data_IF_704447717361
#
_entry.id   IF_704447717361
#
_cell.length_a   1.000
_cell.length_b   1.000
_cell.length_c   1.000
_cell.angle_alpha   90.00
_cell.angle_beta   90.00
_cell.angle_gamma   90.00
#
_symmetry.space_group_name_H-M   'P 1'
#
loop_
_entity.id
_entity.type
_entity.pdbx_description
1 polymer ?
#
# COMPACT_ATOMS: atom_id res chain seq x y z
N UNK A 1 18.31 35.53 -70.72
CA UNK A 1 17.12 36.34 -70.23
C UNK A 1 16.13 37.29 -70.18
N UNK A 2 16.71 38.17 -69.59
CA UNK A 2 15.63 39.31 -70.67
C UNK A 2 14.04 39.18 -70.18
N UNK A 3 13.47 40.09 -70.08
CA UNK A 3 13.92 41.08 -69.69
C UNK A 3 12.52 42.18 -68.71
N UNK A 4 12.75 43.36 -68.27
CA UNK A 4 11.97 43.83 -67.46
C UNK A 4 10.52 44.50 -67.53
N UNK A 5 9.82 45.26 -66.90
CA UNK A 5 9.29 46.33 -67.21
C UNK A 5 7.75 46.32 -66.14
N UNK A 6 7.65 47.37 -65.02
CA UNK A 6 8.01 48.29 -65.53
C UNK A 6 6.48 49.16 -65.07
N UNK A 7 6.63 49.63 -63.65
CA UNK A 7 6.00 50.47 -63.26
C UNK A 7 4.74 51.77 -63.65
N UNK A 8 3.55 51.97 -63.25
CA UNK A 8 2.69 53.10 -63.21
C UNK A 8 1.59 53.20 -62.47
N UNK A 9 0.87 53.33 -60.93
CA UNK A 9 0.66 54.83 -60.67
C UNK A 9 -0.74 55.09 -61.51
N UNK A 10 -1.80 55.06 -60.62
CA UNK A 10 -2.76 56.12 -60.92
C UNK A 10 -3.46 56.41 -59.92
N UNK A 11 -3.52 57.23 -59.20
CA UNK A 11 -4.40 58.07 -57.73
C UNK A 11 -6.05 58.31 -58.50
N UNK A 12 -6.65 58.38 -57.83
CA UNK A 12 -7.83 58.81 -57.17
C UNK A 12 -8.82 58.25 -55.96
N UNK A 13 -8.77 59.08 -55.17
CA UNK A 13 -10.04 60.59 -54.82
C UNK A 13 -11.50 60.06 -55.16
N UNK A 14 -11.89 60.54 -54.09
CA UNK A 14 -13.29 60.75 -53.68
C UNK A 14 -13.71 59.63 -52.96
N UNK A 15 -14.65 59.68 -51.59
CA UNK A 15 -15.77 61.26 -51.25
C UNK A 15 -16.23 60.52 -49.62
N UNK A 16 -16.95 61.12 -48.76
CA UNK A 16 -17.43 60.75 -47.68
C UNK A 16 -19.23 60.35 -47.89
N UNK A 17 -19.80 60.27 -47.27
CA UNK A 17 -20.14 60.64 -45.55
C UNK A 17 -20.47 59.37 -44.37
N UNK A 18 -20.40 59.78 -43.46
CA UNK A 18 -20.96 59.03 -42.43
C UNK A 18 -22.60 58.73 -42.69
N UNK A 19 -22.91 57.12 -42.40
CA UNK A 19 -24.03 56.99 -41.64
C UNK A 19 -23.32 55.82 -40.65
N UNK A 20 -24.37 56.05 -39.41
CA UNK A 20 -24.86 55.37 -38.32
C UNK A 20 -25.55 54.15 -38.84
N UNK A 21 -25.64 53.54 -37.43
CA UNK A 21 -26.22 52.51 -37.10
C UNK A 21 -25.89 50.59 -37.66
N UNK A 22 -25.64 50.23 -36.95
CA UNK A 22 -25.97 50.03 -35.17
C UNK A 22 -25.98 48.07 -35.53
N UNK A 23 -24.97 47.74 -34.16
CA UNK A 23 -25.00 46.21 -33.72
C UNK A 23 -24.43 45.23 -34.68
N UNK A 24 -23.11 44.56 -34.24
CA UNK A 24 -22.92 43.14 -33.36
C UNK A 24 -22.18 43.15 -32.70
N UNK A 25 -22.21 42.91 -31.29
CA UNK A 25 -20.95 42.82 -30.14
C UNK A 25 -20.47 41.44 -30.66
N UNK A 26 -18.89 41.54 -30.85
CA UNK A 26 -18.00 40.59 -30.63
C UNK A 26 -16.99 40.99 -29.21
N UNK A 27 -17.40 40.49 -28.44
CA UNK A 27 -16.36 40.73 -27.07
C UNK A 27 -15.44 39.95 -27.45
N UNK A 28 -13.98 40.32 -27.72
CA UNK A 28 -12.69 39.63 -27.96
C UNK A 28 -12.55 39.80 -26.25
N UNK A 29 -12.84 39.09 -24.98
CA UNK A 29 -12.37 38.77 -23.95
C UNK A 29 -10.87 38.82 -23.82
N UNK A 30 -10.36 40.10 -23.64
CA UNK A 30 -8.80 39.29 -23.25
C UNK A 30 -8.77 38.84 -21.77
N UNK A 31 -9.07 37.78 -21.68
CA UNK A 31 -8.50 37.28 -20.17
C UNK A 31 -6.93 37.26 -19.85
N UNK A 32 -6.84 37.82 -18.86
CA UNK A 32 -5.52 38.34 -18.23
C UNK A 32 -4.82 37.19 -18.33
N UNK A 33 -3.01 37.04 -18.49
CA UNK A 33 -2.43 36.08 -18.69
C UNK A 33 -2.20 36.07 -17.10
N UNK A 34 -3.12 35.51 -16.50
CA UNK A 34 -2.70 35.27 -15.10
C UNK A 34 -1.56 34.17 -15.00
N UNK A 35 -0.43 35.12 -14.88
CA UNK A 35 0.80 34.11 -14.51
C UNK A 35 0.75 32.89 -13.19
N UNK A 36 0.75 31.98 -13.91
CA UNK A 36 0.26 30.65 -13.51
C UNK A 36 1.43 30.26 -12.06
N UNK A 37 1.43 31.35 -10.89
CA UNK A 37 1.95 30.84 -9.77
C UNK A 37 1.99 29.55 -9.96
N UNK A 38 3.65 28.71 -9.95
CA UNK A 38 3.98 27.86 -9.51
C UNK A 38 3.11 27.08 -8.78
N UNK A 39 2.51 26.14 -8.95
CA UNK A 39 1.28 25.93 -7.25
C UNK A 39 2.61 25.37 -6.73
N UNK A 40 2.49 25.91 -5.36
CA UNK A 40 3.20 25.56 -4.18
C UNK A 40 3.39 23.71 -4.41
N UNK A 41 4.66 23.49 -4.60
CA UNK A 41 4.89 22.16 -4.82
C UNK A 41 4.47 21.77 -2.67
N UNK A 42 4.21 21.44 -2.57
CA UNK A 42 4.03 20.27 -1.12
C UNK A 42 5.35 19.99 -0.66
N UNK A 43 6.14 20.66 0.02
CA UNK A 43 7.27 19.90 0.23
C UNK A 43 7.14 18.58 0.25
N UNK A 44 7.73 17.68 -0.41
CA UNK A 44 7.95 16.01 -0.21
C UNK A 44 8.71 16.71 1.15
N UNK A 45 7.74 16.13 2.23
CA UNK A 45 8.44 15.66 3.40
C UNK A 45 9.44 14.47 3.08
N UNK A 46 10.56 14.81 3.74
CA UNK A 46 11.93 13.98 3.82
C UNK A 46 11.29 13.48 4.94
N UNK A 47 10.25 12.96 5.47
CA UNK A 47 10.14 11.94 6.46
C UNK A 47 10.79 10.82 6.43
N UNK A 48 11.07 10.20 7.57
CA UNK A 48 11.73 8.75 7.76
C UNK A 48 10.16 8.42 7.33
N UNK A 49 10.63 7.24 6.43
CA UNK A 49 9.35 6.07 6.24
C UNK A 49 8.42 5.50 7.80
N UNK A 50 7.43 5.74 7.81
CA UNK A 50 6.73 4.84 8.98
C UNK A 50 7.79 3.64 9.47
N UNK A 51 7.86 3.48 10.24
CA UNK A 51 7.83 2.40 11.72
C UNK A 51 7.07 1.43 11.21
N UNK A 52 6.85 0.51 10.83
CA UNK A 52 6.12 -1.26 11.07
C UNK A 52 7.29 -2.13 11.47
N UNK A 53 6.64 -2.78 12.53
CA UNK A 53 6.92 -3.78 13.07
C UNK A 53 6.30 -5.03 12.58
N UNK A 54 6.82 -5.60 11.80
CA UNK A 54 6.95 -7.70 11.38
C UNK A 54 7.08 -8.51 12.59
N UNK A 55 5.54 -9.31 13.43
CA UNK A 55 6.34 -9.86 14.22
C UNK A 55 5.72 -11.55 13.53
N UNK A 56 6.90 -12.02 13.29
CA UNK A 56 6.39 -13.55 12.64
C UNK A 56 6.59 -14.57 13.41
N UNK A 57 5.25 -15.45 12.99
CA UNK A 57 5.07 -16.61 13.89
C UNK A 57 4.93 -18.23 12.86
N UNK A 58 5.45 -17.95 11.90
CA UNK A 58 5.86 -19.02 10.93
C UNK A 58 3.95 -18.93 9.85
N UNK A 59 3.93 -20.87 9.51
CA UNK A 59 2.88 -20.47 8.88
C UNK A 59 3.65 -20.93 7.19
N UNK A 60 2.68 -21.23 6.31
CA UNK A 60 2.41 -21.36 4.84
C UNK A 60 3.78 -20.08 4.59
N UNK A 61 3.45 -19.00 4.88
CA UNK A 61 4.52 -17.85 4.11
C UNK A 61 5.86 -18.17 4.89
N UNK A 62 5.86 -18.76 5.85
CA UNK A 62 6.99 -19.09 5.98
C UNK A 62 7.60 -20.39 5.70
N UNK A 63 6.85 -21.45 5.07
CA UNK A 63 7.30 -22.57 4.74
C UNK A 63 8.50 -22.83 3.64
N UNK A 64 9.18 -23.72 3.71
CA UNK A 64 9.63 -24.31 2.24
C UNK A 64 9.49 -25.61 1.89
N UNK A 65 9.61 -25.64 0.72
CA UNK A 65 9.61 -27.04 0.19
C UNK A 65 11.42 -28.05 0.43
N UNK A 66 11.02 -29.10 0.60
CA UNK A 66 11.85 -29.82 0.64
C UNK A 66 12.38 -30.84 -0.11
N UNK A 67 13.23 -30.79 -1.16
CA UNK A 67 12.94 -31.52 -2.62
C UNK A 67 13.53 -33.36 -2.16
N UNK A 68 14.39 -33.55 -1.04
CA UNK A 68 14.58 -34.74 -0.12
C UNK A 68 13.33 -35.17 0.32
N UNK A 69 12.74 -34.60 1.24
CA UNK A 69 11.62 -35.18 1.74
C UNK A 69 10.20 -35.21 0.83
N UNK A 70 10.10 -34.57 -0.52
CA UNK A 70 9.19 -34.07 -1.28
C UNK A 70 8.26 -33.58 -0.66
N UNK A 71 8.25 -32.44 0.23
CA UNK A 71 7.01 -32.44 0.94
C UNK A 71 7.17 -30.92 1.09
N UNK A 72 6.71 -30.22 1.84
CA UNK A 72 6.58 -28.63 1.84
C UNK A 72 6.50 -29.04 3.85
N UNK A 73 7.49 -27.94 4.18
CA UNK A 73 8.12 -28.36 5.66
C UNK A 73 7.36 -26.67 5.73
N UNK A 74 6.50 -26.83 7.04
CA UNK A 74 6.08 -25.24 7.75
C UNK A 74 7.05 -25.15 8.65
N UNK A 75 6.79 -23.60 8.42
CA UNK A 75 7.32 -22.79 9.08
C UNK A 75 9.18 -22.39 9.56
N UNK A 76 9.82 -23.02 8.13
CA UNK A 76 11.12 -22.51 7.82
C UNK A 76 11.81 -21.62 7.95
N UNK A 77 11.03 -20.61 7.04
CA UNK A 77 12.05 -19.21 6.80
C UNK A 77 11.67 -18.12 8.15
N UNK A 78 12.84 -17.30 8.12
CA UNK A 78 12.60 -16.40 9.34
C UNK A 78 11.91 -15.19 8.76
N UNK A 79 11.37 -14.44 9.47
CA UNK A 79 10.89 -13.32 9.42
C UNK A 79 11.57 -11.93 8.34
N UNK A 80 13.01 -11.98 8.74
CA UNK A 80 13.82 -11.15 8.09
C UNK A 80 13.77 -12.24 6.87
N UNK A 81 13.81 -13.05 5.85
CA UNK A 81 13.85 -13.76 4.96
C UNK A 81 12.51 -13.65 4.47
N UNK A 82 11.68 -13.93 4.88
CA UNK A 82 10.28 -13.38 4.59
C UNK A 82 10.07 -11.80 4.14
N UNK A 83 10.65 -10.93 5.13
CA UNK A 83 11.10 -9.43 4.76
C UNK A 83 11.71 -8.88 3.45
N UNK A 84 12.83 -9.70 3.41
CA UNK A 84 13.62 -9.15 2.45
C UNK A 84 13.42 -9.97 1.02
N UNK A 85 12.16 -11.11 0.77
CA UNK A 85 11.74 -11.53 -0.02
C UNK A 85 10.97 -10.39 -1.13
N UNK A 86 10.21 -9.24 -0.05
CA UNK A 86 9.08 -8.40 -0.98
C UNK A 86 10.11 -7.27 -1.54
N UNK A 87 9.63 -7.63 -2.84
CA UNK A 87 9.83 -6.38 -3.85
C UNK A 87 9.02 -4.76 -3.20
N UNK A 88 9.67 -3.86 -3.01
CA UNK A 88 8.91 -2.20 -3.02
C UNK A 88 8.59 -2.32 -1.52
N UNK A 89 9.08 -3.50 -0.37
CA UNK A 89 8.72 -3.00 0.75
C UNK A 89 9.40 -1.67 1.55
N UNK A 90 10.68 -1.43 1.11
CA UNK A 90 11.40 -0.64 1.39
C UNK A 90 11.06 0.53 1.16
N UNK A 91 10.27 0.78 -0.03
CA UNK A 91 9.51 1.83 -0.13
C UNK A 91 8.23 2.79 0.65
N UNK A 92 7.78 1.59 1.03
CA UNK A 92 6.41 1.68 1.83
C UNK A 92 7.29 2.06 3.19
N UNK A 93 7.46 1.69 4.21
CA UNK A 93 8.06 1.94 4.87
C UNK A 93 9.45 0.81 5.83
N UNK A 94 10.07 1.47 7.06
CA UNK A 94 11.09 0.74 7.37
C UNK A 94 10.49 0.11 8.27
N UNK A 95 10.91 -1.01 8.15
CA UNK A 95 10.46 -2.44 8.77
C UNK A 95 11.53 -3.26 9.18
N UNK A 96 10.94 -2.76 10.83
CA UNK A 96 11.49 -4.03 12.20
C UNK A 96 11.32 -5.41 11.90
N UNK A 97 12.07 -6.34 11.98
CA UNK A 97 11.58 -7.49 11.77
C UNK A 97 11.93 -8.54 13.68
N UNK A 98 10.92 -9.13 14.58
CA UNK A 98 11.04 -9.56 15.09
C UNK A 98 10.34 -11.32 15.18
N UNK A 99 11.08 -12.38 15.54
CA UNK A 99 10.98 -13.61 15.42
C UNK A 99 10.17 -14.14 17.33
N UNK A 100 8.62 -14.29 16.63
CA UNK A 100 8.02 -14.73 18.29
C UNK A 100 7.99 -15.78 18.26
N UNK A 101 7.63 -16.89 17.40
CA UNK A 101 7.39 -18.05 17.10
C UNK A 101 7.79 -18.59 15.54
N UNK A 102 8.31 -19.60 15.44
CA UNK A 102 8.24 -20.69 13.81
C UNK A 102 7.14 -21.70 13.99
N UNK A 103 6.28 -22.03 14.00
CA UNK A 103 5.67 -23.06 13.81
C UNK A 103 4.16 -22.61 13.08
N UNK A 104 3.52 -24.47 12.63
CA UNK A 104 2.30 -24.81 11.92
C UNK A 104 1.08 -23.68 12.51
N UNK A 105 0.39 -23.32 12.03
CA UNK A 105 -0.63 -22.11 12.99
C UNK A 105 -1.58 -23.19 13.70
N UNK A 106 -1.79 -24.62 13.37
CA UNK A 106 -2.23 -25.41 14.12
C UNK A 106 -1.77 -25.69 15.59
N UNK A 107 -0.39 -25.58 15.69
CA UNK A 107 0.69 -25.60 16.85
C UNK A 107 0.90 -24.08 17.65
N UNK A 108 -0.39 -23.36 17.21
CA UNK A 108 -0.20 -22.33 17.76
C UNK A 108 -0.44 -22.38 19.48
N UNK A 109 0.02 -21.99 20.36
CA UNK A 109 -0.60 -22.19 21.66
C UNK A 109 -1.18 -20.72 22.34
N UNK A 110 -1.75 -21.01 23.65
CA UNK A 110 -2.03 -19.87 24.47
C UNK A 110 -1.02 -19.05 25.17
N UNK A 111 0.20 -19.82 25.17
CA UNK A 111 1.60 -19.42 25.79
C UNK A 111 1.87 -18.06 24.47
N UNK A 112 1.62 -18.92 23.17
CA UNK A 112 2.59 -17.42 21.95
C UNK A 112 1.40 -16.84 21.74
N UNK A 113 0.37 -17.08 22.04
CA UNK A 113 -0.65 -15.69 21.95
C UNK A 113 -0.43 -15.24 22.56
N UNK A 114 -0.37 -15.17 23.82
CA UNK A 114 -0.16 -14.09 25.26
C UNK A 114 1.17 -13.81 24.99
N UNK A 115 2.23 -14.35 24.34
CA UNK A 115 3.61 -13.27 23.99
C UNK A 115 3.25 -12.48 23.01
N UNK A 116 2.47 -13.18 21.63
CA UNK A 116 2.44 -12.02 20.76
C UNK A 116 1.78 -10.99 20.98
N UNK A 117 0.32 -11.23 21.70
CA UNK A 117 -0.13 -9.84 21.99
C UNK A 117 0.29 -8.85 23.08
N UNK A 118 1.30 -9.34 23.74
CA UNK A 118 2.08 -8.47 24.83
C UNK A 118 3.11 -8.10 23.60
N UNK A 119 3.91 -8.02 22.95
CA UNK A 119 4.39 -7.99 22.08
C UNK A 119 4.10 -7.00 21.00
N UNK A 120 3.05 -6.77 20.58
CA UNK A 120 1.81 -6.02 19.82
C UNK A 120 1.81 -5.06 20.51
N UNK A 121 1.14 -5.38 21.75
CA UNK A 121 0.52 -3.88 22.88
C UNK A 121 1.96 -2.83 22.79
N UNK A 122 3.81 -3.90 23.54
CA UNK A 122 4.59 -3.02 23.68
C UNK A 122 5.06 -2.28 22.18
N UNK A 123 5.10 -2.96 21.28
CA UNK A 123 5.55 -2.04 20.25
C UNK A 123 4.74 -0.57 19.87
N UNK A 124 3.17 -1.03 20.32
CA UNK A 124 2.53 0.00 19.64
C UNK A 124 2.17 1.25 20.45
N UNK A 125 2.95 0.89 22.01
CA UNK A 125 3.40 2.05 22.84
C UNK A 125 4.58 2.86 22.38
N UNK A 126 5.42 2.68 21.73
CA UNK A 126 5.77 3.43 20.89
C UNK A 126 5.42 4.49 19.75
N UNK A 127 5.71 5.60 20.12
CA UNK A 127 5.16 6.72 19.00
C UNK A 127 5.48 6.58 18.16
N UNK A 128 6.79 6.24 17.58
CA UNK A 128 7.18 6.28 16.29
C UNK A 128 7.08 5.02 15.49
N UNK A 129 6.36 4.13 16.19
CA UNK A 129 5.55 2.38 15.53
C UNK A 129 4.63 2.78 14.84
N UNK A 130 4.42 3.01 13.67
CA UNK A 130 3.13 3.43 12.89
C UNK A 130 1.49 2.00 12.82
N UNK A 131 2.37 1.05 12.99
CA UNK A 131 1.75 0.16 12.55
C UNK A 131 1.89 -1.71 13.07
N UNK A 132 1.63 -2.32 13.14
CA UNK A 132 2.46 -3.41 13.52
C UNK A 132 1.73 -4.78 12.64
N UNK A 133 2.35 -5.67 11.58
CA UNK A 133 2.36 -6.64 10.81
C UNK A 133 2.38 -8.09 11.29
N UNK A 134 1.58 -8.93 11.54
CA UNK A 134 1.66 -10.74 12.12
C UNK A 134 2.08 -11.25 10.76
N UNK A 135 2.97 -12.13 10.51
CA UNK A 135 2.57 -12.96 9.32
C UNK A 135 2.38 -14.56 10.30
N UNK A 136 1.63 -15.21 9.72
CA UNK A 136 0.64 -16.38 10.20
C UNK A 136 0.61 -17.43 8.95
N UNK A 137 0.17 -18.72 10.18
CA UNK A 137 -0.25 -19.57 9.08
C UNK A 137 -1.78 -19.50 8.52
N UNK A 138 -2.86 -19.72 7.77
CA UNK A 138 -3.90 -19.45 7.15
C UNK A 138 -4.63 -20.62 8.17
N UNK A 139 -4.19 -21.86 8.55
CA UNK A 139 -5.93 -22.77 9.03
C UNK A 139 -6.12 -22.33 10.05
N UNK A 140 -5.68 -21.41 11.05
CA UNK A 140 -5.75 -20.74 12.21
C UNK A 140 -5.68 -19.40 12.63
N UNK A 141 -5.59 -18.52 11.51
CA UNK A 141 -5.79 -17.09 11.33
C UNK A 141 -6.73 -16.42 12.20
N UNK A 142 -7.63 -16.72 11.67
CA UNK A 142 -9.00 -15.60 12.07
C UNK A 142 -9.45 -16.49 13.88
N UNK A 143 -9.14 -17.28 14.39
CA UNK A 143 -8.67 -17.01 15.54
C UNK A 143 -7.60 -15.98 16.28
N UNK A 144 -6.14 -16.19 15.66
CA UNK A 144 -5.13 -15.18 16.35
C UNK A 144 -5.67 -13.84 16.15
N UNK A 145 -6.32 -13.32 14.84
CA UNK A 145 -6.79 -12.35 14.75
C UNK A 145 -7.66 -11.43 15.54
N UNK A 146 -8.72 -12.77 15.84
CA UNK A 146 -9.60 -12.41 16.77
C UNK A 146 -9.20 -12.27 18.59
N UNK A 147 -8.68 -13.03 18.66
CA UNK A 147 -7.86 -12.97 19.98
C UNK A 147 -6.78 -11.91 19.77
N UNK A 148 -6.40 -11.15 19.13
CA UNK A 148 -5.62 -9.39 18.86
C UNK A 148 -6.87 -8.55 19.08
N UNK A 149 -7.58 -8.60 18.49
CA UNK A 149 -8.96 -7.82 18.37
C UNK A 149 -9.41 -7.32 20.10
N UNK A 150 -9.35 -8.61 20.51
CA UNK A 150 -9.81 -8.55 21.99
C UNK A 150 -8.69 -7.72 22.91
N UNK A 151 -7.71 -7.86 22.26
CA UNK A 151 -6.72 -8.11 23.68
C UNK A 151 -5.44 -6.31 23.60
N UNK A 152 -5.76 -5.65 22.08
CA UNK A 152 -4.47 -5.05 22.13
C UNK A 152 -5.68 -3.84 22.56
N UNK A 153 -4.68 -2.93 22.91
CA UNK A 153 -5.44 -1.76 23.73
C UNK A 153 -4.91 -0.48 22.52
N UNK A 154 -4.55 -0.13 21.68
CA UNK A 154 -4.12 0.93 20.78
C UNK A 154 -4.97 0.48 19.46
N UNK A 155 -5.45 1.95 19.18
CA UNK A 155 -6.13 2.35 17.94
C UNK A 155 -5.27 2.28 17.21
N UNK A 156 -3.75 2.42 16.88
CA UNK A 156 -2.63 2.15 16.12
C UNK A 156 -3.07 0.31 15.08
N UNK A 157 -2.87 0.48 13.90
CA UNK A 157 -3.38 -0.58 12.85
C UNK A 157 -2.54 -2.28 13.50
N UNK A 158 -3.14 -2.84 13.40
CA UNK A 158 -2.89 -4.39 13.62
C UNK A 158 -3.17 -5.10 12.35
N UNK A 159 -2.45 -5.99 11.72
CA UNK A 159 -2.84 -6.54 10.48
C UNK A 159 -2.09 -8.13 10.14
N UNK A 160 -3.12 -9.13 10.38
CA UNK A 160 -2.41 -10.71 10.32
C UNK A 160 -2.71 -10.32 9.04
N UNK A 161 -1.53 -11.14 8.81
CA UNK A 161 -1.34 -11.66 7.06
C UNK A 161 -0.43 -12.91 7.18
N UNK A 162 -1.26 -13.76 5.83
CA UNK A 162 -0.93 -14.90 5.09
C UNK A 162 -0.51 -15.61 3.74
N UNK A 163 -0.15 -16.77 3.35
CA UNK A 163 -0.29 -16.86 1.95
C UNK A 163 -1.03 -18.37 2.10
N UNK A 164 -1.66 -18.32 0.99
CA UNK A 164 -2.21 -20.01 0.48
C UNK A 164 -0.75 -20.50 -0.02
N UNK A 165 -0.08 -20.15 -0.16
CA UNK A 165 1.27 -20.95 -1.41
C UNK A 165 2.30 -20.85 -0.60
N UNK A 166 3.24 -21.88 -0.60
CA UNK A 166 4.45 -21.77 0.22
C UNK A 166 5.51 -20.55 -1.02
N UNK A 167 6.61 -20.02 -0.09
CA UNK A 167 7.32 -18.96 -0.79
C UNK A 167 8.39 -20.00 -2.53
N UNK A 168 7.85 -20.86 -2.22
CA UNK A 168 8.75 -22.16 -3.44
C UNK A 168 7.90 -22.30 -4.60
N UNK A 169 6.49 -21.64 -4.42
CA UNK A 169 5.66 -21.97 -6.03
C UNK A 169 6.07 -20.80 -6.19
N UNK A 170 6.19 -20.49 -7.79
CA UNK A 170 6.23 -19.84 -8.78
C UNK A 170 5.31 -18.27 -8.60
N UNK A 171 3.83 -18.98 -8.12
CA UNK A 171 2.86 -17.84 -8.10
C UNK A 171 2.37 -17.51 -6.63
N UNK A 172 3.42 -17.91 -5.44
CA UNK A 172 3.31 -17.61 -4.42
C UNK A 172 2.47 -16.52 -3.91
N UNK A 173 1.43 -16.36 -3.08
CA UNK A 173 0.80 -15.13 -3.02
C UNK A 173 1.62 -14.14 -1.68
N UNK A 174 2.28 -14.63 -1.14
CA UNK A 174 2.79 -13.80 0.29
C UNK A 174 3.85 -12.94 -0.15
N UNK A 175 4.57 -12.73 -0.50
CA UNK A 175 5.05 -11.17 -0.90
C UNK A 175 3.79 -10.16 -1.66
N UNK A 176 2.94 -10.62 -2.15
CA UNK A 176 1.93 -9.37 -2.55
C UNK A 176 0.97 -9.16 -0.90
N UNK A 177 0.79 -10.32 -0.34
CA UNK A 177 0.02 -10.27 0.55
C UNK A 177 0.46 -9.40 1.74
N UNK A 178 2.17 -9.27 2.08
CA UNK A 178 2.83 -8.85 3.13
C UNK A 178 2.76 -7.49 2.57
N UNK A 179 3.47 -7.09 1.14
CA UNK A 179 3.17 -5.52 0.57
C UNK A 179 1.86 -4.37 1.41
N UNK A 180 0.80 -5.90 0.98
CA UNK A 180 -0.68 -5.03 1.14
C UNK A 180 -0.77 -4.98 2.28
N UNK A 181 -0.06 -5.84 3.12
CA UNK A 181 -0.64 -5.73 4.99
C UNK A 181 0.07 -4.62 5.24
N UNK A 182 1.63 -4.43 4.87
CA UNK A 182 2.31 -3.20 5.43
C UNK A 182 1.68 -1.59 4.99
N UNK A 183 1.25 -1.90 3.77
CA UNK A 183 0.40 -0.40 3.51
C UNK A 183 -0.61 0.06 4.09
N UNK A 184 -1.32 -1.27 4.61
CA UNK A 184 -2.56 -0.82 5.78
C UNK A 184 -2.23 -1.05 7.11
N UNK A 185 -0.74 -1.26 7.27
CA UNK A 185 -0.17 -0.57 8.62
C UNK A 185 0.14 0.31 8.40
N UNK A 186 0.50 1.17 7.58
CA UNK A 186 1.00 3.26 7.49
C UNK A 186 -0.16 3.70 7.20
N UNK A 187 -1.65 2.95 7.03
CA UNK A 187 -2.67 3.92 6.57
C UNK A 187 -3.31 4.61 7.68
N UNK A 188 -3.94 5.76 7.83
CA UNK A 188 -4.34 6.69 8.59
C UNK A 188 -5.79 6.20 8.63
N UNK A 189 -6.51 5.70 7.40
CA UNK A 189 -7.70 4.84 7.46
C UNK A 189 -7.80 3.89 8.45
N UNK A 190 -6.92 2.81 8.39
CA UNK A 190 -6.82 1.82 9.38
C UNK A 190 -6.57 2.20 10.76
N UNK A 191 -6.69 3.39 11.40
CA UNK A 191 -6.59 3.77 12.72
C UNK A 191 -7.96 3.45 12.95
N UNK A 192 -8.18 2.70 14.42
CA UNK A 192 -9.49 2.87 15.18
C UNK A 192 -9.93 1.32 14.59
N UNK A 193 -9.69 0.86 13.40
CA UNK A 193 -10.57 -0.59 12.93
C UNK A 193 -10.36 -1.72 13.78
N UNK A 194 -9.76 -2.18 14.66
CA UNK A 194 -9.59 -2.92 15.16
C UNK A 194 -8.23 -3.75 14.26
N UNK A 195 -8.16 -5.31 15.01
CA UNK A 195 -7.55 -6.18 13.89
C UNK A 195 -7.89 -6.50 12.94
N UNK A 196 -6.68 -6.50 11.79
CA UNK A 196 -7.38 -6.82 10.06
C UNK A 196 -6.93 -7.83 9.26
N UNK A 197 -7.40 -8.48 8.90
CA UNK A 197 -6.88 -9.65 8.27
C UNK A 197 -6.65 -9.20 6.82
N UNK A 198 -5.67 -9.44 6.28
CA UNK A 198 -5.15 -8.72 4.32
C UNK A 198 -4.76 -9.91 3.95
N UNK A 199 -5.59 -10.90 3.07
CA UNK A 199 -5.17 -11.40 2.18
C UNK A 199 -5.72 -11.12 0.83
N UNK A 200 -5.35 -11.75 -0.70
CA UNK A 200 -5.88 -11.90 -1.70
C UNK A 200 -6.59 -10.39 -2.20
N UNK A 201 -5.34 -9.39 -2.01
CA UNK A 201 -6.03 -7.87 -2.02
C UNK A 201 -7.35 -7.79 -1.65
N UNK A 202 -8.22 -8.34 -0.19
CA UNK A 202 -9.08 -8.24 0.64
C UNK A 202 -8.38 -7.33 1.67
N UNK A 203 -9.02 -6.25 2.77
CA UNK A 203 -9.07 -6.13 4.17
C UNK A 203 -10.05 -6.51 4.38
N UNK A 204 -10.51 -7.67 5.91
CA UNK A 204 -11.40 -8.13 6.31
C UNK A 204 -11.11 -7.46 7.75
N UNK A 205 -12.45 -7.68 8.62
CA UNK A 205 -11.94 -7.29 10.12
C UNK A 205 -12.24 -8.78 10.52
N UNK A 206 -11.50 -8.66 11.62
CA UNK A 206 -11.19 -10.46 12.17
C UNK A 206 -12.15 -11.16 13.02
N UNK A 207 -13.36 -10.03 13.61
CA UNK A 207 -14.40 -9.91 14.07
C UNK A 207 -15.27 -11.30 13.01
N UNK A 208 -15.36 -11.02 11.40
CA UNK A 208 -15.90 -11.65 10.43
C UNK A 208 -15.22 -12.07 9.21
N UNK A 209 -13.92 -12.76 9.40
CA UNK A 209 -13.12 -13.40 8.58
C UNK A 209 -12.88 -14.91 9.11
N UNK A 210 -13.51 -15.57 8.16
CA UNK A 210 -13.35 -17.29 8.04
C UNK A 210 -12.83 -17.52 6.69
N UNK A 211 -12.01 -18.51 7.25
CA UNK A 211 -11.19 -19.19 6.20
C UNK A 211 -12.08 -20.56 5.51
N UNK A 212 -12.94 -19.91 4.44
CA UNK A 212 -14.23 -20.81 3.95
C UNK A 212 -13.54 -21.71 2.80
N UNK A 213 -12.30 -21.95 2.17
CA UNK A 213 -11.94 -22.87 1.47
C UNK A 213 -10.62 -23.28 1.69
N UNK A 214 -10.00 -24.38 1.51
CA UNK A 214 -8.64 -24.81 2.10
C UNK A 214 -7.66 -24.92 0.69
N UNK A 215 -7.64 -24.36 -0.26
CA UNK A 215 -6.74 -24.33 -1.32
C UNK A 215 -6.80 -22.92 -2.24
N UNK A 216 -8.45 -22.20 -1.95
CA UNK A 216 -8.22 -20.91 -2.78
C UNK A 216 -7.72 -19.85 -2.06
N UNK A 217 -6.79 -19.22 -2.91
CA UNK A 217 -6.71 -17.33 -2.39
C UNK A 217 -7.52 -16.57 -1.70
#
# INVERSE_FOLDING_TARGET
MLDSGGQRDHTLKCGGPMRSVVTLALALSIFPITTLRAQDRVPLDTSELPRVVVLATGGTIASRFDPVVGAIEEARLTGEQIVAAVPGLAEVASVEVEQIANVGSRDMTPEIWRTLGKRVNEFLSFPEVKGVVITHGTDTLEETAFFLDLTVTSDKPVVVVGAQRAPTYFDTDGPRNLLDAVRVAVSDEAVGMGTLVVLNGEINAARNVTKTHTLAR
#
